data_IF_234498228468
#
_entry.id   IF_234498228468
#
_cell.length_a   1.000
_cell.length_b   1.000
_cell.length_c   1.000
_cell.angle_alpha   90.00
_cell.angle_beta   90.00
_cell.angle_gamma   90.00
#
_symmetry.space_group_name_H-M   'P 1'
#
loop_
_entity.id
_entity.type
_entity.pdbx_description
1 polymer ?
#
# COMPACT_ATOMS: atom_id res chain seq x y z
N UNK A 1 -17.42 20.48 -4.68
CA UNK A 1 -17.30 20.84 -3.20
C UNK A 1 -16.02 19.91 -2.81
N UNK A 2 -15.31 20.70 -2.28
CA UNK A 2 -14.19 20.83 -1.63
C UNK A 2 -14.53 20.52 0.23
N UNK A 3 -13.95 19.06 -0.09
CA UNK A 3 -14.17 18.14 1.40
C UNK A 3 -12.50 17.81 1.94
N UNK A 4 -12.23 18.35 3.17
CA UNK A 4 -11.48 17.97 4.20
C UNK A 4 -11.21 16.41 4.46
N UNK A 5 -10.04 15.80 4.39
CA UNK A 5 -9.98 14.20 4.62
C UNK A 5 -9.23 14.40 5.84
N UNK A 6 -9.62 13.66 6.62
CA UNK A 6 -9.00 13.22 7.89
C UNK A 6 -8.02 12.00 7.97
N UNK A 7 -6.89 11.75 7.66
CA UNK A 7 -6.10 10.44 7.55
C UNK A 7 -6.36 10.09 9.26
N UNK A 8 -6.49 10.78 10.37
CA UNK A 8 -7.11 9.71 11.65
C UNK A 8 -8.42 9.39 11.45
N UNK A 9 -9.73 9.68 10.87
CA UNK A 9 -10.36 9.57 11.06
C UNK A 9 -10.55 8.65 10.15
N UNK A 10 -9.61 8.47 9.03
CA UNK A 10 -9.88 7.48 7.81
C UNK A 10 -9.39 5.79 8.64
N UNK A 11 -8.57 6.15 9.54
CA UNK A 11 -8.01 4.71 10.04
C UNK A 11 -9.06 3.88 11.18
N UNK A 12 -9.99 4.75 11.12
CA UNK A 12 -10.95 4.70 11.86
C UNK A 12 -12.13 3.71 11.57
N UNK A 13 -11.91 3.78 10.05
CA UNK A 13 -13.19 2.84 9.05
C UNK A 13 -12.35 1.61 8.57
N UNK A 14 -11.10 1.36 8.90
CA UNK A 14 -10.44 -0.01 8.38
C UNK A 14 -10.88 -0.95 9.40
N UNK A 15 -11.85 -1.74 8.99
CA UNK A 15 -12.26 -2.82 9.84
C UNK A 15 -10.87 -4.15 10.13
N UNK A 16 -10.22 -4.55 9.28
CA UNK A 16 -9.14 -5.67 9.30
C UNK A 16 -7.94 -5.62 8.62
N UNK A 17 -6.91 -6.52 9.30
CA UNK A 17 -5.81 -5.85 8.05
C UNK A 17 -5.84 -6.43 6.56
N UNK A 18 -5.10 -6.27 5.56
CA UNK A 18 -4.91 -6.14 4.04
C UNK A 18 -6.60 -5.77 3.39
N UNK A 19 -7.38 -5.18 3.63
CA UNK A 19 -8.47 -5.02 3.11
C UNK A 19 -8.49 -3.14 3.28
N UNK A 20 -7.59 -2.61 2.41
CA UNK A 20 -7.54 -1.03 1.81
C UNK A 20 -8.67 -0.38 1.99
N UNK A 21 -8.99 0.73 2.03
CA UNK A 21 -10.39 1.52 1.62
C UNK A 21 -9.89 2.36 0.45
N UNK A 22 -10.53 3.62 0.36
CA UNK A 22 -10.35 4.27 -0.88
C UNK A 22 -10.48 5.73 0.11
N UNK A 23 -9.31 6.54 0.20
CA UNK A 23 -9.16 7.53 0.92
C UNK A 23 -10.08 9.13 -0.15
N UNK A 24 -9.29 8.83 -1.27
CA UNK A 24 -9.92 9.70 -2.30
C UNK A 24 -8.56 9.50 -3.21
N UNK A 25 -9.31 10.06 -4.21
CA UNK A 25 -9.37 10.16 -6.05
C UNK A 25 -8.65 10.88 -6.95
N UNK A 26 -8.02 11.07 -7.74
CA UNK A 26 -7.49 12.01 -8.70
C UNK A 26 -6.85 11.91 -9.68
N UNK A 27 -7.80 12.46 -10.51
CA UNK A 27 -8.00 11.64 -12.24
C UNK A 27 -7.95 10.18 -11.79
N UNK A 28 -7.47 9.30 -12.98
CA UNK A 28 -7.28 7.64 -12.71
C UNK A 28 -6.70 7.42 -11.46
N UNK A 29 -5.88 8.06 -10.66
CA UNK A 29 -5.07 7.79 -9.33
C UNK A 29 -6.24 7.22 -8.41
N UNK A 30 -5.53 6.67 -7.53
CA UNK A 30 -6.46 6.53 -6.46
C UNK A 30 -5.30 6.60 -5.13
N UNK A 31 -6.08 7.09 -3.68
CA UNK A 31 -5.13 7.20 -2.69
C UNK A 31 -6.49 6.13 -1.96
N UNK A 32 -5.28 4.86 -1.19
CA UNK A 32 -5.91 3.45 -0.22
C UNK A 32 -5.16 4.03 0.65
N UNK A 33 -5.63 3.50 1.78
CA UNK A 33 -5.68 2.97 3.06
C UNK A 33 -5.61 2.02 3.42
N UNK A 34 -4.58 1.01 4.04
CA UNK A 34 -4.61 -0.03 4.52
C UNK A 34 -3.76 -0.44 5.50
N UNK A 35 -4.43 -1.21 6.53
CA UNK A 35 -3.71 -1.82 7.53
C UNK A 35 -2.78 -3.07 7.42
N UNK A 36 -1.86 -3.10 8.04
CA UNK A 36 -0.60 -4.12 7.51
C UNK A 36 -0.26 -4.48 8.74
N UNK A 37 -0.52 -5.70 9.23
CA UNK A 37 -0.04 -7.21 10.02
C UNK A 37 0.30 -8.20 9.61
N UNK A 38 1.69 -8.63 10.05
CA UNK A 38 1.55 -9.66 9.55
C UNK A 38 2.98 -9.64 7.75
N UNK A 39 2.49 -10.76 7.40
CA UNK A 39 3.22 -10.73 6.07
C UNK A 39 1.89 -11.01 4.89
N UNK A 40 2.09 -10.18 3.51
CA UNK A 40 1.63 -10.55 2.76
C UNK A 40 1.82 -11.27 1.52
N UNK A 41 1.19 -12.15 1.22
CA UNK A 41 1.75 -12.88 -0.53
C UNK A 41 2.34 -12.48 -1.25
N UNK A 42 3.58 -13.00 -1.83
CA UNK A 42 3.91 -12.75 -2.57
C UNK A 42 3.54 -12.07 -4.16
N UNK A 43 3.71 -10.81 -4.77
CA UNK A 43 2.46 -10.59 -6.00
C UNK A 43 3.26 -9.59 -6.62
N UNK A 44 2.99 -8.92 -7.74
CA UNK A 44 2.68 -8.20 -8.92
C UNK A 44 2.33 -7.65 -9.61
N UNK A 45 2.32 -6.21 -9.88
CA UNK A 45 1.65 -5.77 -10.60
C UNK A 45 2.26 -5.15 -12.27
N UNK A 46 1.57 -6.07 -13.12
CA UNK A 46 2.14 -6.17 -14.60
C UNK A 46 2.49 -4.63 -14.87
N UNK A 47 1.30 -3.91 -14.92
CA UNK A 47 1.29 -2.72 -15.37
C UNK A 47 1.60 -1.21 -14.72
N UNK A 48 1.15 -1.73 -13.46
CA UNK A 48 1.39 -0.28 -12.36
C UNK A 48 2.05 0.00 -11.46
N UNK A 49 2.74 0.56 -11.42
CA UNK A 49 3.66 1.38 -10.17
C UNK A 49 2.85 1.35 -9.11
N UNK A 50 3.46 1.15 -7.57
CA UNK A 50 2.24 1.45 -6.80
C UNK A 50 3.46 2.10 -5.54
N UNK A 51 3.06 3.15 -5.12
CA UNK A 51 3.79 3.80 -4.22
C UNK A 51 2.96 3.42 -2.35
N UNK A 52 3.87 3.26 -1.90
CA UNK A 52 3.93 2.98 -0.18
C UNK A 52 4.49 3.78 0.54
N UNK A 53 3.20 4.42 1.20
CA UNK A 53 3.95 5.88 2.18
C UNK A 53 3.74 5.13 3.46
N UNK A 54 4.22 5.16 4.67
CA UNK A 54 3.66 4.73 5.88
C UNK A 54 3.64 6.10 6.76
N UNK A 55 2.13 5.92 7.23
CA UNK A 55 1.52 6.81 7.71
C UNK A 55 1.95 6.83 9.31
N UNK A 56 1.68 5.23 10.16
CA UNK A 56 1.75 5.43 11.30
C UNK A 56 2.40 3.71 11.40
N UNK A 57 4.00 3.34 12.12
CA UNK A 57 4.85 2.73 12.29
C UNK A 57 5.82 2.34 11.03
N UNK A 58 5.83 1.20 10.86
CA UNK A 58 7.26 0.60 10.04
C UNK A 58 6.78 -0.51 9.43
N UNK A 59 7.38 -0.42 8.32
CA UNK A 59 7.35 -1.89 7.33
C UNK A 59 8.39 -2.56 6.57
N UNK A 60 8.44 -3.66 6.04
CA UNK A 60 9.53 -4.16 5.03
C UNK A 60 9.01 -4.61 4.07
N UNK A 61 9.38 -4.25 2.94
CA UNK A 61 8.96 -4.82 2.05
C UNK A 61 9.92 -5.68 0.99
N UNK A 62 9.76 -6.98 0.79
CA UNK A 62 10.65 -7.67 0.48
C UNK A 62 10.48 -7.64 -0.84
N UNK A 63 11.92 -7.40 -2.22
CA UNK A 63 11.61 -7.60 -3.29
C UNK A 63 12.62 -8.57 -3.84
N UNK A 64 11.81 -9.48 -4.73
CA UNK A 64 12.73 -10.13 -5.15
C UNK A 64 13.83 -10.16 -6.03
N UNK A 65 14.80 -10.74 -6.21
CA UNK A 65 15.98 -10.17 -6.16
C UNK A 65 16.71 -8.91 -6.10
N UNK A 66 16.30 -8.36 -5.27
CA UNK A 66 16.31 -6.79 -4.86
C UNK A 66 16.77 -7.04 -3.16
N UNK A 67 17.62 -6.12 -2.56
CA UNK A 67 17.24 -6.05 -0.80
C UNK A 67 16.05 -5.36 -0.80
N UNK A 68 15.50 -6.11 0.77
CA UNK A 68 14.39 -5.25 1.12
C UNK A 68 14.46 -4.15 1.11
N UNK A 69 13.20 -3.60 1.33
CA UNK A 69 13.01 -1.99 1.78
C UNK A 69 12.31 -1.82 2.78
N UNK A 70 13.17 -0.62 3.99
CA UNK A 70 12.64 -1.03 5.32
C UNK A 70 12.25 0.82 4.80
N UNK A 71 10.85 0.44 5.68
CA UNK A 71 10.45 2.22 5.47
C UNK A 71 9.79 2.28 6.99
N UNK A 72 9.80 3.28 7.51
CA UNK A 72 9.26 3.98 8.78
C UNK A 72 8.36 5.36 8.65
N UNK A 73 7.74 5.43 9.75
CA UNK A 73 6.79 6.26 9.55
C UNK A 73 7.14 7.77 8.68
N UNK A 74 6.27 8.28 8.17
CA UNK A 74 6.95 9.36 7.25
C UNK A 74 7.39 8.94 6.26
N UNK A 75 7.98 8.09 5.72
CA UNK A 75 8.93 7.47 4.76
C UNK A 75 7.91 6.86 3.36
N UNK A 76 8.51 6.83 2.06
CA UNK A 76 7.86 6.43 1.09
C UNK A 76 8.95 5.40 0.00
N UNK A 77 8.85 4.88 -0.86
CA UNK A 77 8.94 3.95 -1.55
C UNK A 77 8.27 3.94 -2.81
N UNK A 78 8.73 3.47 -4.43
CA UNK A 78 7.59 2.90 -5.36
C UNK A 78 8.24 1.57 -5.56
N UNK A 79 7.36 0.68 -5.87
CA UNK A 79 7.34 -0.71 -6.53
C UNK A 79 7.20 -0.08 -7.87
N UNK A 80 8.17 -0.54 -8.81
CA UNK A 80 7.88 -0.26 -9.90
C UNK A 80 6.87 -1.74 -10.99
N UNK A 81 6.84 -1.40 -11.54
CA UNK A 81 5.47 -2.38 -12.48
C UNK A 81 6.49 -3.84 -12.92
N UNK A 82 5.63 -4.97 -12.45
CA UNK A 82 6.41 -6.05 -13.09
C UNK A 82 7.25 -6.62 -12.03
N UNK A 83 7.66 -5.74 -10.65
CA UNK A 83 8.56 -6.09 -9.57
C UNK A 83 8.18 -7.37 -8.68
N UNK A 84 8.33 -8.10 -8.62
CA UNK A 84 7.56 -9.08 -7.68
C UNK A 84 8.03 -8.71 -6.31
N UNK A 85 6.85 -9.27 -5.50
CA UNK A 85 7.21 -8.10 -4.03
C UNK A 85 6.40 -8.64 -2.91
N UNK A 86 6.50 -8.43 -1.44
CA UNK A 86 5.89 -9.24 -0.44
C UNK A 86 6.14 -8.02 0.73
N UNK A 87 5.04 -7.07 0.86
CA UNK A 87 5.32 -6.41 2.09
C UNK A 87 4.95 -7.12 3.36
N UNK A 88 5.51 -6.75 5.00
CA UNK A 88 5.20 -7.46 6.17
C UNK A 88 5.45 -6.10 6.92
N UNK A 89 4.75 -6.27 8.28
CA UNK A 89 4.48 -5.91 9.15
C UNK A 89 4.76 -6.53 10.43
N UNK A 90 5.52 -6.47 10.83
CA UNK A 90 5.82 -7.14 12.67
C UNK A 90 4.97 -6.58 13.56
N UNK A 91 4.36 -5.09 13.77
CA UNK A 91 3.25 -4.52 14.29
C UNK A 91 2.62 -4.01 13.21
N UNK A 92 1.21 -3.73 13.68
CA UNK A 92 0.12 -3.26 12.86
C UNK A 92 0.44 -1.45 12.41
N UNK A 93 0.67 -1.38 11.08
CA UNK A 93 0.96 -0.40 10.60
C UNK A 93 0.25 -0.06 9.54
N UNK A 94 -0.20 1.30 9.28
CA UNK A 94 -0.91 2.08 8.67
C UNK A 94 -0.25 2.73 7.40
N UNK A 95 -0.80 2.04 6.64
CA UNK A 95 0.13 2.39 5.19
C UNK A 95 -1.08 3.30 3.67
N UNK A 96 -0.66 4.21 3.74
CA UNK A 96 -1.60 4.68 2.12
C UNK A 96 -0.10 4.52 0.82
N UNK A 97 -1.28 3.76 0.28
CA UNK A 97 -1.04 3.71 -1.41
C UNK A 97 -1.53 4.66 -1.90
N UNK A 98 -0.66 5.05 -3.38
CA UNK A 98 -0.92 5.64 -4.37
C UNK A 98 -0.91 5.03 -5.53
N UNK A 99 -1.68 4.90 -6.40
CA UNK A 99 -1.66 4.05 -7.58
C UNK A 99 -2.60 4.21 -8.49
N UNK A 100 -2.59 3.76 -9.61
CA UNK A 100 -3.64 3.70 -10.80
C UNK A 100 -5.38 3.14 -10.16
N UNK A 101 -6.34 3.45 -9.80
CA UNK A 101 -7.41 2.80 -9.98
C UNK A 101 -7.56 1.47 -10.25
N UNK A 102 -7.20 1.17 -11.76
CA UNK A 102 -6.95 -0.24 -12.21
C UNK A 102 -6.18 -1.26 -11.45
N UNK A 103 -5.43 -0.92 -10.29
CA UNK A 103 -4.19 -1.71 -9.72
C UNK A 103 -5.47 -2.69 -8.88
N UNK A 104 -4.87 -4.24 -8.73
CA UNK A 104 -5.71 -4.87 -7.90
C UNK A 104 -4.48 -5.48 -6.79
N UNK A 105 -5.17 -5.05 -5.48
CA UNK A 105 -4.44 -5.31 -4.35
C UNK A 105 -3.89 -6.07 -4.09
N UNK A 106 -3.66 -7.28 -4.64
CA UNK A 106 -3.71 -9.11 -4.56
C UNK A 106 -2.80 -9.52 -5.59
N UNK A 107 -2.48 -8.14 -6.31
CA UNK A 107 -1.98 -8.47 -7.49
C UNK A 107 -2.62 -8.95 -8.84
N UNK A 108 -2.29 -9.24 -9.85
CA UNK A 108 -2.51 -9.45 -11.33
C UNK A 108 -2.77 -10.84 -10.97
N UNK A 109 -3.57 -11.52 -11.25
CA UNK A 109 -3.74 -13.06 -11.30
C UNK A 109 -4.35 -13.67 -12.39
N UNK A 110 -4.40 -15.13 -12.82
CA UNK A 110 -3.16 -15.70 -12.93
C UNK A 110 -2.04 -14.92 -13.41
N UNK A 111 -1.24 -14.27 -12.91
CA UNK A 111 0.30 -13.77 -13.46
C UNK A 111 1.04 -14.45 -14.53
#
# INVERSE_FOLDING_TARGET
>A
MISTINLNDKIKEIAEPWSPIEVATVNDQVVRMALFDGEYPWHKHANEDELFYVNKGSIVIRVKSHPDVALHEGEMAVIPRGVEHSPKSLKPSNVLMFEPQALKSEGDYPS
#
